data_IF_393877095064
#
_entry.id   IF_393877095064
#
_cell.length_a   1.000
_cell.length_b   1.000
_cell.length_c   1.000
_cell.angle_alpha   90.00
_cell.angle_beta   90.00
_cell.angle_gamma   90.00
#
_symmetry.space_group_name_H-M   'P 1'
#
loop_
_entity.id
_entity.type
_entity.pdbx_description
1 polymer ?
#
# COMPACT_ATOMS: atom_id res chain seq x y z
N UNK A 1 -59.09 -20.07 -30.39
CA UNK A 1 -58.62 -20.89 -31.55
C UNK A 1 -57.18 -20.55 -31.96
N UNK A 2 -56.81 -20.97 -32.05
CA UNK A 2 -55.42 -21.17 -33.09
C UNK A 2 -54.49 -20.63 -33.23
N UNK A 3 -53.22 -20.70 -32.96
CA UNK A 3 -52.01 -20.80 -33.35
C UNK A 3 -51.27 -19.22 -33.74
N UNK A 4 -50.15 -18.91 -33.33
CA UNK A 4 -49.17 -19.69 -34.12
C UNK A 4 -47.09 -19.19 -33.58
N UNK A 5 -46.63 -20.16 -33.26
CA UNK A 5 -45.35 -20.34 -32.70
C UNK A 5 -44.40 -20.10 -34.18
N UNK A 6 -43.81 -18.63 -33.88
CA UNK A 6 -42.08 -18.72 -34.57
C UNK A 6 -41.08 -18.80 -33.80
N UNK A 7 -40.32 -19.88 -33.65
CA UNK A 7 -39.47 -19.67 -33.48
C UNK A 7 -38.52 -18.80 -34.11
N UNK A 8 -37.55 -18.00 -33.57
CA UNK A 8 -36.26 -17.40 -34.41
C UNK A 8 -35.05 -16.85 -33.18
N UNK A 9 -34.05 -17.87 -33.59
CA UNK A 9 -32.69 -17.27 -33.29
C UNK A 9 -32.05 -17.42 -31.94
N UNK A 10 -31.34 -17.98 -31.44
CA UNK A 10 -30.41 -18.11 -30.69
C UNK A 10 -29.25 -17.39 -30.96
N UNK A 11 -29.54 -16.30 -30.57
CA UNK A 11 -27.83 -15.13 -30.75
C UNK A 11 -26.88 -15.97 -29.92
N UNK A 12 -26.12 -16.58 -30.59
CA UNK A 12 -25.12 -16.89 -29.57
C UNK A 12 -23.86 -15.52 -29.78
N UNK A 13 -23.99 -14.73 -28.56
CA UNK A 13 -22.80 -13.56 -28.65
C UNK A 13 -21.51 -14.24 -28.22
N UNK A 14 -20.83 -14.72 -28.42
CA UNK A 14 -19.45 -14.67 -28.73
C UNK A 14 -19.01 -13.43 -27.92
N UNK A 15 -19.15 -12.78 -26.48
CA UNK A 15 -18.10 -12.12 -25.95
C UNK A 15 -16.94 -12.76 -26.00
N UNK A 16 -16.45 -12.01 -26.59
CA UNK A 16 -14.59 -12.19 -26.66
C UNK A 16 -14.43 -11.12 -25.57
N UNK A 17 -13.93 -11.96 -24.25
CA UNK A 17 -13.71 -11.04 -23.18
C UNK A 17 -12.31 -10.08 -23.61
N UNK A 18 -12.56 -8.74 -23.77
CA UNK A 18 -11.61 -7.90 -23.60
C UNK A 18 -11.22 -8.34 -22.42
N UNK A 19 -9.95 -9.04 -22.28
CA UNK A 19 -9.00 -8.74 -20.96
C UNK A 19 -8.61 -7.60 -21.21
N UNK A 20 -8.78 -6.74 -20.71
CA UNK A 20 -7.87 -5.62 -20.34
C UNK A 20 -7.12 -5.52 -18.79
N UNK A 21 -6.18 -5.71 -18.91
CA UNK A 21 -5.13 -5.83 -17.88
C UNK A 21 -4.52 -4.54 -18.09
N UNK A 22 -5.37 -3.51 -17.42
CA UNK A 22 -5.37 -2.18 -17.62
C UNK A 22 -4.68 -2.20 -16.30
N UNK A 23 -3.20 -1.48 -15.85
CA UNK A 23 -2.19 -1.03 -14.82
C UNK A 23 -3.69 -0.05 -14.19
N UNK A 24 -3.44 0.08 -13.04
CA UNK A 24 -4.61 1.30 -12.47
C UNK A 24 -3.39 2.85 -12.57
N UNK A 25 -4.20 3.69 -13.38
CA UNK A 25 -2.89 4.38 -13.25
C UNK A 25 -3.44 5.62 -11.80
N UNK A 26 -1.91 6.13 -11.49
CA UNK A 26 -1.97 7.18 -10.21
C UNK A 26 -3.15 7.82 -10.11
N UNK A 27 -3.77 8.18 -9.24
CA UNK A 27 -4.51 8.99 -8.08
C UNK A 27 -4.39 10.63 -9.03
N UNK A 28 -5.18 11.20 -9.32
CA UNK A 28 -4.59 12.69 -9.60
C UNK A 28 -4.17 13.48 -8.44
N UNK A 29 -4.58 12.73 -7.06
CA UNK A 29 -4.85 13.65 -5.79
C UNK A 29 -4.41 12.46 -4.53
N UNK A 30 -3.42 11.54 -4.99
CA UNK A 30 -2.87 11.04 -4.01
C UNK A 30 -2.74 11.72 -2.65
N UNK A 31 -2.69 11.50 -1.50
CA UNK A 31 -2.45 11.39 -0.23
C UNK A 31 -0.70 11.09 -0.02
N UNK A 32 0.11 12.18 -0.20
CA UNK A 32 1.31 12.06 0.34
C UNK A 32 2.19 12.57 1.43
N UNK A 33 0.78 12.49 2.68
CA UNK A 33 1.19 12.96 3.67
C UNK A 33 2.04 11.54 4.53
N UNK A 34 2.93 11.69 5.10
CA UNK A 34 4.36 11.03 5.72
C UNK A 34 3.59 10.87 7.29
N UNK A 35 2.40 11.54 7.81
CA UNK A 35 1.65 11.47 8.80
C UNK A 35 0.68 11.11 8.53
N UNK A 36 -0.18 9.75 9.09
CA UNK A 36 -1.35 9.71 8.56
C UNK A 36 -2.41 8.68 9.65
N UNK A 37 -3.59 8.85 9.65
CA UNK A 37 -4.74 7.74 10.66
C UNK A 37 -4.65 6.70 10.33
N UNK A 38 -4.59 5.72 11.04
CA UNK A 38 -5.41 4.44 10.37
C UNK A 38 -6.72 4.65 10.16
N UNK A 39 -7.65 3.92 9.12
CA UNK A 39 -8.42 4.02 8.61
C UNK A 39 -9.81 3.75 9.72
N UNK A 40 -9.44 3.60 10.87
CA UNK A 40 -10.55 3.80 11.98
C UNK A 40 -10.22 4.48 12.94
N UNK A 41 -9.21 5.16 12.93
CA UNK A 41 -8.36 5.76 14.00
C UNK A 41 -7.62 5.96 14.62
N UNK A 42 -7.62 4.82 15.29
CA UNK A 42 -6.92 4.08 16.31
C UNK A 42 -5.85 4.79 16.58
N UNK A 43 -4.50 4.68 15.93
CA UNK A 43 -3.79 4.78 15.68
C UNK A 43 -3.28 6.46 14.58
N UNK A 44 -1.97 6.92 14.52
CA UNK A 44 -1.37 7.59 14.17
C UNK A 44 -0.06 7.11 14.05
N UNK A 45 0.18 6.94 12.47
CA UNK A 45 1.62 6.30 11.80
C UNK A 45 2.26 7.49 11.28
N UNK A 46 4.03 7.79 11.77
CA UNK A 46 4.70 8.66 11.20
C UNK A 46 5.20 7.77 10.55
N UNK A 47 5.80 7.75 8.97
CA UNK A 47 6.48 6.94 8.21
C UNK A 47 7.62 7.59 7.59
N UNK A 48 8.85 7.88 8.17
CA UNK A 48 9.70 8.63 7.45
C UNK A 48 10.79 7.93 6.55
N UNK A 49 11.28 8.13 5.70
CA UNK A 49 12.32 7.37 4.66
C UNK A 49 13.65 7.62 5.09
N UNK A 50 14.40 6.89 4.39
CA UNK A 50 15.78 6.93 4.28
C UNK A 50 16.37 7.99 3.87
N UNK A 51 17.59 8.89 4.70
CA UNK A 51 18.47 9.75 4.58
C UNK A 51 19.48 9.90 3.47
N UNK A 52 19.74 10.60 2.73
CA UNK A 52 19.21 11.65 2.60
C UNK A 52 18.11 11.57 0.95
N UNK A 53 17.72 10.59 0.89
CA UNK A 53 16.45 10.35 -0.04
C UNK A 53 16.50 8.56 -0.33
N UNK A 54 15.14 8.19 -1.05
CA UNK A 54 14.97 7.03 -1.45
C UNK A 54 15.47 6.68 -2.57
N UNK A 55 16.30 5.49 -2.58
CA UNK A 55 16.87 5.67 -3.68
C UNK A 55 16.29 4.24 -4.60
N UNK A 56 15.94 4.08 -5.86
CA UNK A 56 15.69 3.13 -7.03
C UNK A 56 16.34 1.68 -7.21
N UNK A 57 15.91 0.91 -6.99
CA UNK A 57 16.82 -0.36 -6.89
C UNK A 57 17.76 -0.78 -5.52
N UNK A 58 17.86 -0.33 -4.46
CA UNK A 58 18.29 -0.71 -3.63
C UNK A 58 17.61 -0.79 -2.37
N UNK A 59 17.97 -1.62 -1.91
CA UNK A 59 17.36 -2.04 -0.30
C UNK A 59 17.75 -0.91 0.79
N UNK A 60 16.60 -0.66 1.44
CA UNK A 60 17.15 0.66 2.69
C UNK A 60 15.97 0.19 3.69
N UNK A 61 15.93 0.70 5.03
CA UNK A 61 15.39 1.07 6.20
C UNK A 61 15.01 2.18 5.85
N UNK A 62 13.65 2.43 6.58
CA UNK A 62 13.01 3.44 6.87
C UNK A 62 12.24 3.18 8.58
N UNK A 63 11.97 4.89 8.82
CA UNK A 63 11.21 4.64 10.04
C UNK A 63 9.86 4.90 10.50
N UNK A 64 9.15 4.35 11.43
CA UNK A 64 7.67 4.14 11.80
C UNK A 64 7.83 4.95 13.16
N UNK A 65 7.30 5.92 13.81
CA UNK A 65 6.53 6.25 14.85
C UNK A 65 4.96 6.01 14.69
N UNK A 66 4.67 4.97 15.84
CA UNK A 66 3.60 4.80 16.11
C UNK A 66 2.89 5.41 17.73
N UNK A 67 1.58 6.09 17.34
CA UNK A 67 1.12 6.84 18.51
C UNK A 67 -0.19 6.30 18.38
N UNK A 68 -1.18 5.79 19.52
CA UNK A 68 -2.79 6.06 19.72
C UNK A 68 -2.96 7.35 19.58
N UNK A 69 -4.54 7.33 18.91
CA UNK A 69 -5.39 8.32 19.36
C UNK A 69 -5.18 9.80 19.86
N UNK A 70 -4.90 9.21 21.21
CA UNK A 70 -4.78 10.26 22.06
C UNK A 70 -3.08 11.12 22.04
N UNK A 71 -2.24 10.30 21.29
CA UNK A 71 -0.75 10.73 20.90
C UNK A 71 0.17 10.06 21.18
N UNK A 72 -0.08 9.03 22.28
CA UNK A 72 0.48 8.23 22.91
C UNK A 72 1.61 7.38 22.22
N UNK A 73 2.62 7.13 22.49
CA UNK A 73 3.49 6.34 21.53
C UNK A 73 3.35 4.78 22.35
N UNK A 74 3.10 4.04 21.14
CA UNK A 74 2.39 2.54 21.29
C UNK A 74 3.44 1.76 21.28
N UNK A 75 3.78 1.07 22.21
CA UNK A 75 5.26 -0.35 22.25
C UNK A 75 4.40 -1.39 21.90
N UNK A 76 5.72 -2.63 21.75
CA UNK A 76 4.66 -3.86 21.41
C UNK A 76 3.92 -3.95 20.32
N UNK A 77 3.26 -3.28 19.49
CA UNK A 77 2.57 -3.63 18.38
C UNK A 77 3.43 -4.29 17.21
N UNK A 78 2.77 -5.77 16.99
CA UNK A 78 3.00 -6.48 15.48
C UNK A 78 2.47 -5.50 14.42
N UNK A 79 3.90 -4.94 13.36
CA UNK A 79 3.31 -4.29 12.22
C UNK A 79 4.00 -5.36 11.02
N UNK A 80 2.59 -5.58 10.03
CA UNK A 80 2.64 -6.48 9.04
C UNK A 80 2.87 -5.35 7.93
N UNK A 81 3.73 -5.37 7.07
CA UNK A 81 3.87 -4.66 5.59
C UNK A 81 3.49 -5.60 4.36
N UNK A 82 2.92 -4.88 3.60
CA UNK A 82 2.58 -4.73 1.95
C UNK A 82 2.80 -3.97 1.42
N UNK A 83 2.03 -4.15 0.02
CA UNK A 83 2.27 -3.12 -1.02
C UNK A 83 2.51 -3.41 -2.53
N UNK A 84 2.90 -2.29 -3.13
CA UNK A 84 3.53 -2.66 -4.35
C UNK A 84 3.54 -1.51 -5.27
N UNK A 85 3.41 -1.64 -6.63
CA UNK A 85 2.85 -0.49 -7.46
C UNK A 85 1.65 -0.74 -8.41
N UNK A 86 0.96 -0.11 -7.80
CA UNK A 86 -0.77 -0.71 -8.26
C UNK A 86 -0.67 -0.35 -10.01
N UNK A 87 -0.26 0.30 -10.27
CA UNK A 87 0.30 0.89 -12.32
C UNK A 87 0.38 -0.33 -13.19
N UNK A 88 1.18 -1.17 -12.53
CA UNK A 88 1.89 -2.73 -12.98
C UNK A 88 1.14 -3.87 -12.04
N UNK A 89 0.25 -4.11 -11.08
CA UNK A 89 -0.60 -4.95 -10.65
C UNK A 89 0.40 -5.55 -10.11
N UNK A 90 1.61 -5.25 -9.66
CA UNK A 90 2.44 -6.66 -8.57
C UNK A 90 2.86 -5.48 -7.54
N UNK A 91 3.07 -6.74 -6.23
CA UNK A 91 3.63 -6.36 -4.90
C UNK A 91 4.59 -6.03 -5.08
N UNK A 92 5.70 -5.71 -3.29
CA UNK A 92 6.73 -5.34 -3.34
C UNK A 92 7.61 -6.08 -3.70
N UNK A 93 8.72 -6.32 -4.61
CA UNK A 93 9.72 -6.61 -5.04
C UNK A 93 10.88 -7.78 -3.81
N UNK A 94 10.46 -7.47 -3.12
CA UNK A 94 11.08 -7.96 -1.50
C UNK A 94 9.94 -8.07 -0.94
N UNK A 95 10.84 -8.62 0.99
CA UNK A 95 9.60 -9.27 1.92
C UNK A 95 9.95 -8.58 3.23
N UNK A 96 9.73 -7.18 3.17
CA UNK A 96 10.68 -5.97 3.80
C UNK A 96 9.54 -6.44 5.33
N UNK A 97 9.90 -6.17 6.30
CA UNK A 97 9.55 -6.69 7.60
C UNK A 97 9.94 -5.49 8.91
N UNK A 98 9.14 -5.48 9.75
CA UNK A 98 8.95 -4.49 10.59
C UNK A 98 9.42 -4.86 11.96
N UNK A 99 10.62 -4.28 13.16
CA UNK A 99 11.20 -4.53 14.10
C UNK A 99 10.61 -3.27 14.81
N UNK A 100 10.79 -3.63 15.86
CA UNK A 100 10.46 -2.56 16.78
C UNK A 100 12.54 -2.57 17.37
N UNK A 101 12.37 -1.07 17.76
CA UNK A 101 13.85 -0.36 17.70
C UNK A 101 14.05 0.12 19.16
N UNK A 102 15.13 -1.01 19.12
CA UNK A 102 15.54 -1.05 20.84
C UNK A 102 15.75 -0.16 21.90
N UNK A 103 14.95 -0.40 22.80
CA UNK A 103 14.77 0.70 23.84
C UNK A 103 14.53 1.56 23.49
N UNK A 104 13.96 1.94 22.53
CA UNK A 104 12.72 2.87 22.07
C UNK A 104 11.08 2.71 21.87
N UNK A 105 10.38 3.55 22.64
CA UNK A 105 9.12 2.77 23.17
C UNK A 105 8.23 3.48 21.60
N UNK A 106 7.11 2.76 20.94
CA UNK A 106 7.07 3.42 19.69
C UNK A 106 7.27 3.87 18.30
N UNK A 107 8.53 3.47 18.51
CA UNK A 107 9.20 3.45 17.22
C UNK A 107 10.12 2.19 16.68
N UNK A 108 10.02 1.83 15.47
CA UNK A 108 10.32 0.98 15.09
C UNK A 108 11.19 0.92 13.40
N UNK A 109 11.61 0.05 13.02
CA UNK A 109 12.73 0.02 11.52
C UNK A 109 11.58 -1.24 10.95
N UNK A 110 11.37 -0.07 9.55
CA UNK A 110 10.91 -0.63 8.26
C UNK A 110 12.26 -1.27 7.43
N UNK A 111 12.27 -2.46 7.85
CA UNK A 111 13.73 -2.69 6.74
C UNK A 111 13.23 -3.94 5.71
N UNK A 112 14.53 -3.81 4.78
CA UNK A 112 13.87 -4.49 3.43
C UNK A 112 13.06 -3.93 2.30
N UNK A 113 12.86 -2.49 2.53
CA UNK A 113 12.28 -1.87 1.62
C UNK A 113 13.25 -1.65 0.03
N UNK A 114 11.93 -1.54 -1.33
CA UNK A 114 12.82 -1.79 -2.21
C UNK A 114 11.82 -1.07 -3.28
N UNK A 115 12.39 -0.40 -3.94
CA UNK A 115 11.48 -0.24 -5.08
C UNK A 115 12.09 -0.22 -6.53
N UNK A 116 11.71 -1.20 -7.50
CA UNK A 116 12.37 -1.29 -8.64
C UNK A 116 12.34 -0.44 -10.02
N UNK A 117 11.44 0.94 -9.60
CA UNK A 117 11.15 1.32 -10.63
C UNK A 117 10.64 2.83 -10.03
N UNK A 118 10.98 4.14 -11.24
CA UNK A 118 9.95 5.16 -10.93
C UNK A 118 8.46 5.40 -10.73
N UNK A 119 7.87 6.17 -10.47
CA UNK A 119 5.94 6.03 -10.44
C UNK A 119 5.74 6.04 -9.05
N UNK A 120 4.49 5.64 -9.32
CA UNK A 120 3.60 5.34 -7.94
C UNK A 120 3.67 3.95 -7.24
N UNK A 121 3.87 4.02 -6.13
CA UNK A 121 4.15 2.83 -5.00
C UNK A 121 3.10 3.16 -3.76
N UNK A 122 2.71 1.81 -3.60
CA UNK A 122 2.48 1.96 -1.89
C UNK A 122 2.56 1.18 -1.07
N UNK A 123 2.60 1.63 0.63
CA UNK A 123 3.27 0.62 1.67
C UNK A 123 2.02 0.96 2.44
N UNK A 124 1.52 -0.69 2.71
CA UNK A 124 0.37 -0.63 3.67
C UNK A 124 0.71 -1.13 4.68
N UNK A 125 0.76 -0.85 5.88
CA UNK A 125 0.52 -0.88 7.41
C UNK A 125 -0.40 -1.48 7.75
N UNK A 126 -0.46 -2.90 8.23
CA UNK A 126 -1.47 -3.23 9.69
C UNK A 126 -0.98 -3.34 10.93
N UNK A 127 -1.65 -2.91 11.37
CA UNK A 127 -0.89 -2.40 13.07
C UNK A 127 -1.67 -3.30 13.95
N UNK A 128 -1.03 -4.32 14.98
CA UNK A 128 -2.11 -5.15 15.61
C UNK A 128 -1.48 -4.97 17.30
N UNK A 129 -2.11 -4.33 18.12
CA UNK A 129 -1.64 -4.02 19.15
C UNK A 129 -3.18 -4.80 20.28
N UNK A 130 -2.67 -4.39 21.74
CA UNK A 130 -4.01 -4.63 22.54
C UNK A 130 -5.19 -3.77 22.26
N UNK A 131 -4.61 -2.19 21.91
CA UNK A 131 -5.84 -1.27 20.92
C UNK A 131 -7.08 -1.90 20.11
N UNK A 132 -6.20 -3.17 19.42
CA UNK A 132 -6.83 -3.84 18.36
C UNK A 132 -6.39 -3.29 16.92
N UNK A 133 -6.68 -4.26 15.99
CA UNK A 133 -6.19 -4.22 14.82
C UNK A 133 -6.41 -2.85 13.55
N UNK A 134 -6.05 -2.11 12.89
CA UNK A 134 -6.06 -1.14 12.35
C UNK A 134 -4.41 -1.06 10.74
N UNK A 135 -5.24 -0.43 10.00
CA UNK A 135 -4.39 -0.32 8.86
C UNK A 135 -4.25 1.10 8.09
N UNK A 136 -3.11 1.43 7.94
CA UNK A 136 -3.21 2.64 6.49
C UNK A 136 -1.84 2.30 5.80
N UNK A 137 -2.91 3.26 4.45
CA UNK A 137 -1.59 2.63 3.20
C UNK A 137 -0.62 4.37 3.42
N UNK A 138 -0.05 4.70 2.55
CA UNK A 138 0.99 5.32 2.38
C UNK A 138 1.36 5.78 0.85
N UNK A 139 1.18 6.35 0.18
CA UNK A 139 1.81 6.58 -1.33
C UNK A 139 2.97 7.52 -1.29
N UNK A 140 3.75 6.53 -2.03
CA UNK A 140 5.32 7.31 -2.38
C UNK A 140 5.30 7.50 -4.07
N UNK A 141 5.47 8.50 -4.45
CA UNK A 141 5.50 8.89 -5.81
C UNK A 141 7.21 9.36 -6.10
N UNK A 142 7.88 7.92 -6.83
CA UNK A 142 9.24 8.42 -7.13
C UNK A 142 10.07 8.79 -8.59
N UNK A 143 9.98 10.41 -8.40
CA UNK A 143 10.80 10.68 -9.67
C UNK A 143 11.67 9.81 -10.66
N UNK A 144 11.39 10.22 -11.96
CA UNK A 144 12.39 9.54 -12.53
C UNK A 144 14.06 10.05 -12.29
N UNK A 145 15.03 9.41 -12.43
CA UNK A 145 16.54 9.83 -12.11
C UNK A 145 16.66 11.83 -12.51
N UNK A 146 16.90 12.21 -11.87
CA UNK A 146 17.66 13.61 -12.47
C UNK A 146 18.74 13.07 -13.39
N UNK A 147 18.98 13.17 -14.54
CA UNK A 147 20.38 12.95 -14.78
C UNK A 147 21.33 13.94 -14.58
#
# INVERSE_FOLDING_TARGET
>A
MQKLLKQFLIAFILSCGFCTAFGEQAPANLNLALTQQTSTGKYVVALEPPKPGVYIGQIQTWRITLRDASGQLVRGAMIDVSGGMPQHGHGLPTQPQVVQEQGDAGHYLLEGMKFSMTGWWTIKLEVKSPIGTDVVTFNVVLPPSSS
#
